data_IF_648488022307
#
_entry.id   IF_648488022307
#
_cell.length_a   1.000
_cell.length_b   1.000
_cell.length_c   1.000
_cell.angle_alpha   90.00
_cell.angle_beta   90.00
_cell.angle_gamma   90.00
#
_symmetry.space_group_name_H-M   'P 1'
#
loop_
_entity.id
_entity.type
_entity.pdbx_description
1 polymer ?
#
# COMPACT_ATOMS: atom_id res chain seq x y z
N UNK A 1 -24.50 -48.01 24.20
CA UNK A 1 -25.37 -46.46 23.30
C UNK A 1 -24.20 -45.90 23.38
N UNK A 2 -23.57 -45.42 22.21
CA UNK A 2 -22.85 -44.40 21.78
C UNK A 2 -23.22 -43.18 21.51
N UNK A 3 -22.84 -41.55 21.81
CA UNK A 3 -23.22 -40.89 21.20
C UNK A 3 -21.87 -40.25 20.46
N UNK A 4 -21.75 -41.14 18.90
CA UNK A 4 -21.09 -39.95 18.74
C UNK A 4 -21.44 -38.18 17.96
N UNK A 5 -20.59 -37.41 18.70
CA UNK A 5 -20.83 -35.74 18.39
C UNK A 5 -20.15 -36.06 16.89
N UNK A 6 -20.62 -35.18 16.26
CA UNK A 6 -20.64 -34.96 14.41
C UNK A 6 -19.56 -33.91 14.39
N UNK A 7 -18.69 -33.97 14.58
CA UNK A 7 -17.90 -32.89 14.13
C UNK A 7 -17.90 -32.30 12.73
N UNK A 8 -18.25 -30.82 12.74
CA UNK A 8 -18.91 -30.06 11.67
C UNK A 8 -17.34 -29.53 11.20
N UNK A 9 -16.81 -30.44 10.46
CA UNK A 9 -15.07 -29.45 9.27
C UNK A 9 -15.93 -28.83 8.91
N UNK A 10 -15.74 -27.07 9.00
CA UNK A 10 -15.65 -26.20 8.42
C UNK A 10 -14.41 -26.32 7.16
N UNK A 11 -14.84 -26.87 6.04
CA UNK A 11 -14.32 -26.83 4.60
C UNK A 11 -13.72 -25.13 4.53
N UNK A 12 -12.35 -25.37 4.64
CA UNK A 12 -11.91 -23.83 4.20
C UNK A 12 -11.23 -24.41 2.68
N UNK A 13 -11.97 -23.40 2.57
CA UNK A 13 -11.95 -23.65 0.98
C UNK A 13 -10.62 -23.16 0.80
N UNK A 14 -9.69 -23.93 0.05
CA UNK A 14 -8.31 -24.50 -0.42
C UNK A 14 -8.62 -23.30 -1.56
N UNK A 15 -7.67 -21.88 -1.46
CA UNK A 15 -7.50 -21.11 -2.28
C UNK A 15 -6.75 -20.81 -2.96
N UNK A 16 -6.47 -21.58 -4.33
CA UNK A 16 -5.71 -21.98 -5.42
C UNK A 16 -5.22 -20.55 -5.56
N UNK A 17 -3.73 -20.64 -5.08
CA UNK A 17 -2.76 -19.03 -5.73
C UNK A 17 -2.90 -19.26 -7.58
N UNK A 18 -3.24 -18.40 -8.05
CA UNK A 18 -3.57 -18.10 -9.53
C UNK A 18 -1.54 -18.39 -9.80
N UNK A 19 -1.16 -19.06 -11.22
CA UNK A 19 -0.22 -18.56 -11.65
C UNK A 19 0.44 -17.68 -11.14
N UNK A 20 1.65 -17.74 -10.36
CA UNK A 20 2.34 -16.73 -10.17
C UNK A 20 2.96 -16.35 -11.16
N UNK A 21 3.36 -16.69 -12.45
CA UNK A 21 4.03 -16.58 -13.61
C UNK A 21 4.49 -15.89 -14.19
N UNK A 22 2.62 -15.14 -14.46
CA UNK A 22 2.51 -14.22 -15.22
C UNK A 22 3.25 -12.69 -14.60
N UNK A 23 3.97 -11.90 -15.55
CA UNK A 23 4.86 -10.95 -15.30
C UNK A 23 3.42 -9.64 -14.91
N UNK A 24 3.35 -8.66 -14.28
CA UNK A 24 2.87 -8.01 -13.81
C UNK A 24 2.78 -7.25 -14.94
N UNK A 25 2.21 -6.51 -15.52
CA UNK A 25 2.56 -5.33 -16.74
C UNK A 25 2.48 -4.10 -16.09
N UNK A 26 3.74 -3.72 -16.15
CA UNK A 26 3.82 -2.00 -15.48
C UNK A 26 3.94 -1.03 -17.06
N UNK A 27 4.01 -1.49 -17.97
CA UNK A 27 4.65 -0.50 -19.15
C UNK A 27 3.62 0.46 -19.19
N UNK A 28 2.55 0.99 -18.75
CA UNK A 28 1.71 1.97 -18.68
C UNK A 28 1.81 2.91 -17.54
N UNK A 29 2.65 2.85 -16.67
CA UNK A 29 2.96 3.54 -15.01
C UNK A 29 4.08 4.14 -15.68
N UNK A 30 3.87 5.51 -15.31
CA UNK A 30 5.35 6.48 -15.28
C UNK A 30 5.92 6.38 -14.15
N UNK A 31 7.77 5.78 -14.33
CA UNK A 31 8.32 5.34 -13.15
C UNK A 31 8.81 7.11 -12.39
N UNK A 32 9.06 7.80 -13.41
CA UNK A 32 9.07 9.54 -12.98
C UNK A 32 8.14 10.05 -11.94
N UNK A 33 6.56 9.59 -12.40
CA UNK A 33 5.40 10.63 -11.73
C UNK A 33 5.76 10.59 -9.97
N UNK A 34 5.86 11.36 -9.73
CA UNK A 34 6.52 12.37 -8.15
C UNK A 34 4.99 11.87 -7.58
N UNK A 35 3.93 12.09 -8.28
CA UNK A 35 2.60 11.90 -7.42
C UNK A 35 2.17 10.54 -7.47
N UNK A 36 2.60 9.84 -7.91
CA UNK A 36 2.10 7.98 -8.34
C UNK A 36 1.55 7.31 -7.16
N UNK A 37 1.79 8.12 -5.69
CA UNK A 37 1.60 7.25 -4.85
C UNK A 37 1.04 8.50 -3.59
N UNK A 38 0.89 9.68 -3.86
CA UNK A 38 0.25 10.71 -3.74
C UNK A 38 -1.48 10.63 -3.61
N UNK A 39 -2.26 10.68 -2.49
CA UNK A 39 -3.53 11.20 -2.40
C UNK A 39 -3.55 12.77 -3.58
N UNK A 40 -4.94 12.28 -3.95
CA UNK A 40 -5.04 13.79 -4.55
C UNK A 40 -5.60 14.76 -3.33
N UNK A 41 -6.21 14.35 -1.88
CA UNK A 41 -6.78 15.60 -1.37
C UNK A 41 -5.58 15.70 -0.39
N UNK A 42 -4.05 14.80 -0.54
CA UNK A 42 -2.85 15.64 0.48
C UNK A 42 -2.35 16.76 -0.58
N UNK A 43 -2.27 16.42 -1.77
CA UNK A 43 -2.00 17.30 -3.29
C UNK A 43 -3.20 18.65 -2.69
N UNK A 44 -3.97 18.73 -2.56
CA UNK A 44 -4.60 19.57 -2.35
C UNK A 44 -4.60 20.27 -1.02
N UNK A 45 -4.85 19.40 -0.04
CA UNK A 45 -3.90 20.32 1.34
C UNK A 45 -2.93 20.74 1.19
N UNK A 46 -1.62 20.33 0.69
CA UNK A 46 -0.53 21.17 0.51
C UNK A 46 -0.70 22.19 -0.46
N UNK A 47 -1.48 22.21 -1.66
CA UNK A 47 -1.44 23.21 -2.25
C UNK A 47 -1.91 24.29 -1.70
N UNK A 48 -3.43 24.17 -0.98
CA UNK A 48 -3.86 25.69 -0.02
C UNK A 48 -3.18 26.28 0.93
N UNK A 49 -2.13 24.67 1.42
CA UNK A 49 -1.19 25.65 2.52
C UNK A 49 0.17 25.78 1.71
N UNK A 50 0.35 26.74 0.72
CA UNK A 50 1.56 26.86 0.09
C UNK A 50 2.77 25.70 0.39
N UNK A 51 2.27 24.64 1.12
CA UNK A 51 3.95 23.89 0.93
C UNK A 51 4.02 22.89 -0.16
N UNK A 52 3.52 23.08 -1.53
CA UNK A 52 3.25 21.41 -2.22
C UNK A 52 4.78 21.48 -2.94
N UNK A 53 5.81 22.53 -3.20
CA UNK A 53 7.04 22.35 -3.48
C UNK A 53 7.71 21.86 -2.14
N UNK A 54 7.40 21.61 -0.82
CA UNK A 54 8.17 20.97 0.02
C UNK A 54 7.72 19.70 0.11
N UNK A 55 6.45 19.54 -0.09
CA UNK A 55 6.07 17.80 -0.41
C UNK A 55 6.74 16.72 -1.80
N UNK A 56 7.10 17.93 -2.75
CA UNK A 56 7.49 17.64 -3.82
C UNK A 56 9.16 16.90 -3.96
N UNK A 57 9.70 17.98 -2.86
CA UNK A 57 10.84 17.57 -2.73
C UNK A 57 11.22 15.98 -1.75
N UNK A 58 10.33 16.37 -1.02
CA UNK A 58 10.56 15.24 0.22
C UNK A 58 9.65 13.91 -0.64
N UNK A 59 9.27 13.96 -1.53
CA UNK A 59 9.04 12.84 -2.30
C UNK A 59 10.10 12.36 -3.24
N UNK A 60 10.89 13.05 -3.94
CA UNK A 60 11.61 12.86 -4.42
C UNK A 60 12.97 12.52 -3.93
N UNK A 61 13.49 13.33 -2.94
CA UNK A 61 14.70 12.80 -2.11
C UNK A 61 14.40 11.64 -0.92
N UNK A 62 13.54 12.13 -0.35
CA UNK A 62 13.25 11.21 1.08
C UNK A 62 12.41 9.53 0.88
N UNK A 63 11.53 9.79 0.33
CA UNK A 63 10.81 8.76 -0.41
C UNK A 63 11.21 8.01 -2.04
N UNK A 64 11.57 8.54 -2.65
CA UNK A 64 12.05 8.03 -4.19
C UNK A 64 13.63 7.92 -3.93
N UNK A 65 14.41 8.37 -3.12
CA UNK A 65 15.79 8.59 -3.07
C UNK A 65 16.41 9.33 -4.13
N UNK A 66 15.67 10.07 -4.71
CA UNK A 66 16.72 11.13 -6.04
C UNK A 66 16.50 10.21 -7.27
N UNK A 67 16.27 8.67 -7.11
CA UNK A 67 15.46 8.28 -7.77
C UNK A 67 14.10 8.24 -8.62
N UNK A 68 14.09 6.97 -9.68
CA UNK A 68 12.75 6.88 -10.00
C UNK A 68 12.00 5.27 -9.01
N UNK A 69 10.54 5.40 -8.93
CA UNK A 69 9.54 4.50 -8.77
C UNK A 69 10.68 3.27 -8.83
N UNK A 70 10.70 1.89 -8.27
CA UNK A 70 11.04 0.69 -8.43
C UNK A 70 10.63 -0.03 -9.32
N UNK A 71 10.91 -1.29 -9.45
CA UNK A 71 9.80 -2.21 -10.01
C UNK A 71 8.87 -2.77 -9.55
N UNK A 72 8.91 -2.85 -8.23
CA UNK A 72 8.43 -3.55 -6.83
C UNK A 72 6.85 -2.58 -7.06
N UNK A 73 7.45 -1.52 -6.47
CA UNK A 73 6.45 -0.21 -6.53
C UNK A 73 5.72 0.14 -7.56
N UNK A 74 6.13 -0.36 -9.09
CA UNK A 74 5.60 0.29 -10.30
C UNK A 74 4.53 -0.76 -10.15
N UNK A 75 4.42 -2.42 -9.54
CA UNK A 75 4.11 -3.49 -9.80
C UNK A 75 2.83 -3.31 -8.81
N UNK A 76 3.48 -2.76 -7.41
CA UNK A 76 2.21 -2.44 -6.53
C UNK A 76 1.07 -1.37 -7.34
N UNK A 77 1.71 -0.52 -7.95
CA UNK A 77 0.72 0.46 -8.36
C UNK A 77 -0.20 -0.44 -9.75
N UNK A 78 0.37 -1.12 -10.81
CA UNK A 78 -0.49 -2.25 -11.73
C UNK A 78 -1.50 -2.80 -10.83
N UNK A 79 -0.80 -3.61 -10.13
CA UNK A 79 -2.01 -4.63 -9.02
C UNK A 79 -3.27 -3.64 -8.21
N UNK A 80 -2.46 -2.87 -7.71
CA UNK A 80 -3.61 -1.61 -7.09
C UNK A 80 -5.40 -1.46 -8.09
N UNK A 81 -4.58 -1.02 -9.01
CA UNK A 81 -5.50 -0.69 -10.46
C UNK A 81 -6.23 -1.64 -10.77
N UNK A 82 -5.49 -2.62 -10.94
CA UNK A 82 -6.33 -4.10 -11.29
C UNK A 82 -7.41 -4.35 -10.67
N UNK A 83 -7.07 -4.23 -8.76
CA UNK A 83 -7.66 -4.74 -8.02
C UNK A 83 -8.92 -3.79 -7.81
N UNK A 84 -8.49 -2.18 -8.45
CA UNK A 84 -9.65 -1.48 -8.60
C UNK A 84 -10.97 -1.66 -9.38
N UNK A 85 -10.02 -1.92 -10.64
CA UNK A 85 -11.12 -2.00 -11.85
C UNK A 85 -11.89 -3.29 -11.45
N UNK A 86 -11.61 -4.75 -11.23
CA UNK A 86 -12.32 -5.85 -10.13
C UNK A 86 -13.08 -5.43 -8.75
N UNK A 87 -13.58 -4.68 -8.73
CA UNK A 87 -13.90 -4.14 -7.54
C UNK A 87 -13.93 -5.47 -6.47
N UNK A 88 -12.37 -5.31 -6.12
CA UNK A 88 -11.93 -6.28 -4.87
C UNK A 88 -11.67 -5.09 -4.10
N UNK A 89 -10.96 -4.04 -4.07
CA UNK A 89 -10.82 -2.89 -3.18
C UNK A 89 -11.56 -1.80 -3.36
N UNK A 90 -12.12 -1.11 -2.80
CA UNK A 90 -12.38 0.20 -2.71
C UNK A 90 -10.81 1.83 -2.03
N UNK A 91 -11.39 3.20 -2.26
CA UNK A 91 -11.06 3.96 -1.97
C UNK A 91 -11.70 3.94 -0.55
N UNK A 92 -10.68 4.15 0.64
CA UNK A 92 -11.66 4.69 1.93
C UNK A 92 -11.81 5.85 1.89
N UNK A 93 -11.32 7.04 1.43
CA UNK A 93 -11.46 8.56 1.33
C UNK A 93 -10.73 8.89 2.65
N UNK A 94 -9.49 8.37 2.73
CA UNK A 94 -8.38 8.57 3.86
C UNK A 94 -7.21 8.09 3.27
N UNK A 95 -6.05 8.80 3.66
CA UNK A 95 -4.46 8.91 3.05
C UNK A 95 -3.57 8.27 4.35
N UNK A 96 -2.71 7.84 4.25
CA UNK A 96 -1.56 7.47 5.36
C UNK A 96 -0.75 8.62 5.84
N UNK A 97 -0.64 8.69 6.62
CA UNK A 97 -0.23 10.22 7.51
C UNK A 97 1.16 10.57 6.85
N UNK A 98 2.09 9.39 6.62
CA UNK A 98 3.37 9.73 6.09
C UNK A 98 3.65 10.20 5.05
N UNK A 99 4.55 11.09 3.96
CA UNK A 99 4.71 11.39 2.70
C UNK A 99 4.87 9.72 1.44
N UNK A 100 4.59 9.42 0.57
CA UNK A 100 3.70 10.51 0.24
C UNK A 100 2.80 10.51 0.14
N UNK A 101 1.56 10.64 1.53
CA UNK A 101 0.86 10.18 1.80
C UNK A 101 -0.27 9.15 0.68
N UNK A 102 0.03 7.71 1.00
CA UNK A 102 -0.44 6.79 -0.28
C UNK A 102 -2.10 7.06 0.24
N UNK A 103 -3.29 6.65 -0.63
CA UNK A 103 -4.74 6.29 -0.39
C UNK A 103 -4.41 5.75 0.31
N UNK A 104 -5.55 5.25 1.18
CA UNK A 104 -5.84 3.92 1.71
C UNK A 104 -7.29 3.37 1.10
N UNK A 105 -6.92 2.11 0.74
CA UNK A 105 -7.88 1.47 0.23
C UNK A 105 -8.45 0.54 1.15
N UNK A 106 -10.04 -0.24 0.90
CA UNK A 106 -10.42 -1.26 1.85
C UNK A 106 -10.99 -2.73 1.19
N UNK A 107 -10.29 -3.43 1.46
CA UNK A 107 -11.01 -5.09 0.43
C UNK A 107 -12.22 -5.23 1.32
N UNK A 108 -13.23 -4.92 -0.43
CA UNK A 108 -14.28 -5.88 -0.64
C UNK A 108 -14.60 -7.37 -0.26
N UNK A 109 -13.61 -7.77 -1.04
CA UNK A 109 -13.57 -9.25 -0.86
C UNK A 109 -11.87 -9.88 -0.19
N UNK A 110 -11.96 -10.83 -0.19
CA UNK A 110 -10.32 -11.92 0.49
C UNK A 110 -9.86 -11.74 -1.12
N UNK A 111 -8.73 -12.05 -1.02
CA UNK A 111 -8.04 -11.72 -2.19
C UNK A 111 -6.39 -11.68 -2.01
N UNK A 112 -5.86 -11.77 -3.09
CA UNK A 112 -4.06 -11.02 -2.59
C UNK A 112 -3.77 -9.51 -3.47
N UNK A 113 -2.75 -9.21 -3.56
CA UNK A 113 -1.44 -8.53 -4.32
C UNK A 113 -0.57 -9.07 -4.75
N UNK A 114 -0.01 -9.38 -5.72
CA UNK A 114 1.19 -9.85 -6.67
C UNK A 114 2.55 -8.73 -6.16
N UNK A 115 3.45 -8.96 -6.12
CA UNK A 115 4.76 -8.19 -5.78
C UNK A 115 5.37 -8.78 -5.50
N UNK A 116 6.59 -8.58 -6.80
CA UNK A 116 8.07 -9.44 -6.66
C UNK A 116 8.02 -10.82 -7.06
N UNK A 117 7.05 -11.06 -7.77
CA UNK A 117 6.66 -12.68 -7.93
C UNK A 117 6.07 -13.35 -6.44
N UNK A 118 5.95 -12.38 -5.56
CA UNK A 118 5.37 -13.05 -4.37
C UNK A 118 3.79 -12.41 -4.38
N UNK A 119 2.96 -13.58 -3.41
CA UNK A 119 1.32 -12.94 -3.37
C UNK A 119 0.96 -12.97 -2.16
N UNK A 120 0.68 -11.47 -1.87
CA UNK A 120 0.71 -11.04 -0.45
C UNK A 120 -0.84 -11.28 -0.33
N UNK A 121 -1.12 -12.38 0.75
CA UNK A 121 -2.85 -11.92 0.62
C UNK A 121 -3.48 -11.06 1.82
N UNK A 122 -4.91 -10.85 1.82
CA UNK A 122 -5.62 -10.31 2.47
C UNK A 122 -6.78 -10.56 2.55
N UNK A 123 -7.45 -10.02 3.62
CA UNK A 123 -9.36 -10.70 4.18
C UNK A 123 -10.02 -9.51 3.41
N UNK A 124 -11.11 -9.91 3.48
CA UNK A 124 -12.13 -8.52 3.45
C UNK A 124 -12.56 -8.02 4.48
N UNK A 125 -12.00 -6.24 4.45
CA UNK A 125 -12.06 -5.50 5.53
C UNK A 125 -10.66 -5.14 6.03
N UNK A 126 -9.51 -5.71 5.08
CA UNK A 126 -8.28 -5.74 5.42
C UNK A 126 -8.10 -3.98 4.78
N UNK A 127 -7.21 -3.09 5.55
CA UNK A 127 -6.92 -2.00 4.93
C UNK A 127 -5.25 -2.13 4.15
N UNK A 128 -5.33 -1.02 2.95
CA UNK A 128 -4.24 -1.25 2.40
C UNK A 128 -3.60 -0.29 1.85
N UNK A 129 -2.41 0.39 1.90
CA UNK A 129 -1.84 1.35 1.64
C UNK A 129 -0.25 0.83 1.42
N UNK A 130 0.17 2.04 0.36
CA UNK A 130 2.01 2.08 -0.11
C UNK A 130 2.65 1.91 1.12
N UNK A 131 3.66 1.22 1.13
CA UNK A 131 4.60 1.72 1.94
C UNK A 131 6.12 1.50 1.30
N UNK A 132 6.65 3.49 1.61
CA UNK A 132 7.84 4.10 0.99
C UNK A 132 9.17 3.35 1.09
N UNK A 133 10.49 3.21 0.88
CA UNK A 133 11.44 2.28 0.98
C UNK A 133 11.77 2.60 2.43
N UNK A 134 11.78 4.09 3.50
CA UNK A 134 12.55 4.37 4.37
C UNK A 134 11.59 3.50 5.06
N UNK A 135 10.83 3.20 5.50
CA UNK A 135 10.12 2.91 6.18
C UNK A 135 10.00 1.19 6.04
N UNK A 136 10.44 0.61 4.88
CA UNK A 136 10.24 -0.69 4.92
C UNK A 136 11.76 -0.92 4.96
N UNK A 137 12.90 -0.38 5.14
CA UNK A 137 14.17 -0.66 5.41
C UNK A 137 14.20 -0.88 6.72
N UNK A 138 13.58 0.43 7.51
CA UNK A 138 14.00 0.35 9.24
C UNK A 138 12.92 -0.93 9.43
N UNK A 139 11.69 -1.28 9.01
CA UNK A 139 11.07 -2.14 9.37
C UNK A 139 11.59 -3.87 8.65
N UNK A 140 12.02 -3.89 8.13
CA UNK A 140 13.00 -5.05 7.07
C UNK A 140 11.87 -5.81 6.47
N UNK A 141 10.74 -5.24 5.92
CA UNK A 141 9.72 -5.19 5.11
C UNK A 141 10.22 -5.66 3.45
N UNK A 142 10.28 -6.80 3.05
CA UNK A 142 10.48 -7.09 1.26
C UNK A 142 9.44 -6.82 0.27
N UNK A 143 8.20 -5.61 0.78
CA UNK A 143 7.39 -5.23 -0.56
C UNK A 143 6.69 -3.91 -0.03
N UNK A 144 6.51 -3.14 -0.70
CA UNK A 144 5.91 -1.50 -0.91
C UNK A 144 4.63 -2.09 -0.28
N UNK A 145 4.01 -2.65 0.30
CA UNK A 145 2.51 -2.91 0.86
C UNK A 145 2.53 -2.74 2.83
N UNK A 146 1.65 -2.59 2.82
CA UNK A 146 0.95 -2.11 3.96
C UNK A 146 -0.27 -2.97 3.96
N UNK A 147 -0.76 -4.08 4.74
CA UNK A 147 -1.99 -4.69 5.09
C UNK A 147 -1.90 -4.85 6.70
N UNK A 148 -3.28 -4.09 7.19
CA UNK A 148 -3.24 -3.84 8.50
C UNK A 148 -4.77 -3.43 8.44
N UNK A 149 -5.43 -2.75 9.94
CA UNK A 149 -6.35 -1.75 10.28
C UNK A 149 -5.75 -0.10 10.52
N UNK A 150 -5.87 0.71 10.12
CA UNK A 150 -5.13 1.92 10.33
C UNK A 150 -6.09 2.77 11.55
N UNK A 151 -5.47 3.04 12.40
CA UNK A 151 -5.88 4.44 13.09
C UNK A 151 -5.87 5.52 12.48
N UNK A 152 -6.92 6.62 12.43
CA UNK A 152 -7.01 7.47 12.07
C UNK A 152 -6.21 8.50 12.82
N UNK A 153 -5.41 9.17 12.37
CA UNK A 153 -4.82 10.38 12.95
C UNK A 153 -4.89 11.93 12.27
N UNK A 154 -5.29 12.87 12.74
CA UNK A 154 -5.36 14.63 12.45
C UNK A 154 -3.49 14.84 11.78
N UNK A 155 -2.93 14.05 12.63
CA UNK A 155 -1.39 14.46 12.12
C UNK A 155 -0.89 14.17 10.58
N UNK A 156 -0.38 15.04 10.12
CA UNK A 156 0.58 14.35 8.35
C UNK A 156 2.21 14.66 8.60
N UNK A 157 2.77 14.27 8.23
CA UNK A 157 4.56 14.13 8.12
C UNK A 157 4.76 13.83 6.89
N UNK A 158 6.34 14.59 6.59
CA UNK A 158 7.15 14.02 5.46
C UNK A 158 8.06 13.08 5.81
N UNK A 159 8.46 12.68 4.97
CA UNK A 159 9.44 11.28 5.14
C UNK A 159 10.72 10.97 5.58
N UNK A 160 11.20 12.54 5.23
CA UNK A 160 12.37 12.93 5.63
C UNK A 160 12.12 13.69 7.19
N UNK A 161 11.55 14.38 7.69
CA UNK A 161 11.24 14.11 8.95
C UNK A 161 11.16 12.97 10.02
N UNK A 162 10.74 12.01 9.38
CA UNK A 162 10.49 10.55 10.36
C UNK A 162 11.75 10.09 10.89
N UNK A 163 13.12 10.79 10.36
CA UNK A 163 14.38 10.29 10.32
C UNK A 163 15.02 11.12 11.81
N UNK A 164 14.46 12.44 12.43
CA UNK A 164 14.39 12.74 13.57
C UNK A 164 13.56 12.55 14.67
N UNK A 165 12.58 12.23 14.23
CA UNK A 165 11.23 11.51 15.41
C UNK A 165 11.13 10.63 15.54
N UNK A 166 12.01 9.47 15.25
CA UNK A 166 12.23 8.42 15.65
C UNK A 166 13.47 7.86 16.64
N UNK A 167 14.27 8.59 16.50
CA UNK A 167 15.33 8.31 18.09
C UNK A 167 15.43 8.38 19.21
N UNK A 168 14.08 8.79 19.66
CA UNK A 168 13.34 8.70 20.81
C UNK A 168 12.40 8.25 21.34
N UNK A 169 12.20 6.70 20.56
CA UNK A 169 11.74 5.71 21.18
C UNK A 169 11.62 4.59 21.49
#
# INVERSE_FOLDING_TARGET
MGILGKIIGSKEKIFTQPPLNDLIDISGIDSNDLFLFTDPKAIRNYEEYGKLEKLKHDIKFSVMRGGVWNNDELEYAAEIERLLKQGIIEVKGSYWWVSPHPTVYCAKKRSYIRINGKAHRFKKGSEITFQCRMAREQKNLNAPLLIKKFTQTSSSMLCGEMKGAMKGM
#
